data_IF_513979606852
#
_entry.id   IF_513979606852
#
_cell.length_a   1.000
_cell.length_b   1.000
_cell.length_c   1.000
_cell.angle_alpha   90.00
_cell.angle_beta   90.00
_cell.angle_gamma   90.00
#
_symmetry.space_group_name_H-M   'P 1'
#
loop_
_entity.id
_entity.type
_entity.pdbx_description
1 polymer ?
#
# COMPACT_ATOMS: atom_id res chain seq x y z
N UNK A 1 -14.09 -8.86 -7.92
CA UNK A 1 -12.85 -8.71 -6.96
C UNK A 1 -12.75 -7.45 -6.32
N UNK A 2 -12.93 -7.18 -5.40
CA UNK A 2 -12.56 -5.55 -4.67
C UNK A 2 -11.22 -5.14 -4.25
N UNK A 3 -11.30 -4.06 -4.84
CA UNK A 3 -9.36 -3.65 -4.38
C UNK A 3 -8.34 -4.31 -6.20
N UNK A 4 -7.90 -3.25 -6.25
CA UNK A 4 -6.91 -3.51 -7.72
C UNK A 4 -5.41 -3.34 -7.53
N UNK A 5 -4.81 -4.16 -6.42
CA UNK A 5 -3.42 -3.95 -5.48
C UNK A 5 -2.81 -5.50 -6.13
N UNK A 6 -1.73 -5.86 -5.43
CA UNK A 6 -0.84 -7.42 -5.89
C UNK A 6 -2.01 -8.34 -5.38
N UNK A 7 -2.68 -8.17 -4.14
CA UNK A 7 -3.70 -9.62 -4.22
C UNK A 7 -4.64 -9.57 -5.30
N UNK A 8 -5.44 -8.92 -6.18
CA UNK A 8 -6.04 -8.56 -6.57
C UNK A 8 -5.16 -9.54 -7.88
N UNK A 9 -4.20 -8.85 -8.28
CA UNK A 9 -3.00 -9.49 -9.44
C UNK A 9 -2.66 -11.25 -9.27
N UNK A 10 -2.74 -11.35 -7.63
CA UNK A 10 -2.64 -12.94 -7.08
C UNK A 10 -3.98 -13.65 -7.38
N UNK A 11 -5.02 -12.67 -7.08
CA UNK A 11 -6.25 -13.70 -7.41
C UNK A 11 -6.56 -14.03 -8.94
N UNK A 12 -6.18 -12.87 -9.76
CA UNK A 12 -6.19 -13.16 -11.51
C UNK A 12 -5.29 -14.39 -11.91
N UNK A 13 -4.28 -14.64 -11.33
CA UNK A 13 -3.30 -15.23 -11.47
C UNK A 13 -3.92 -16.72 -11.16
N UNK A 14 -4.54 -16.63 -9.91
CA UNK A 14 -4.65 -17.90 -10.00
C UNK A 14 -6.17 -18.22 -10.37
N UNK A 15 -6.97 -17.59 -10.30
CA UNK A 15 -8.18 -17.76 -11.00
C UNK A 15 -7.97 -18.58 -12.87
N UNK A 16 -6.82 -17.99 -13.46
CA UNK A 16 -6.49 -18.20 -15.26
C UNK A 16 -5.48 -19.45 -14.71
N UNK A 17 -4.83 -19.65 -13.64
CA UNK A 17 -4.20 -21.04 -13.46
C UNK A 17 -5.43 -22.50 -13.44
N UNK A 18 -6.23 -21.81 -12.43
CA UNK A 18 -7.24 -22.71 -12.36
C UNK A 18 -8.16 -23.03 -13.82
N UNK A 19 -7.95 -22.47 -14.87
CA UNK A 19 -8.82 -22.68 -16.23
C UNK A 19 -9.57 -21.67 -15.76
N UNK A 20 -10.55 -20.37 -15.06
CA UNK A 20 -11.56 -19.73 -15.27
C UNK A 20 -11.45 -19.48 -16.50
N UNK A 21 -12.77 -18.96 -17.34
CA UNK A 21 -12.70 -18.43 -18.46
C UNK A 21 -14.14 -17.60 -18.45
N UNK A 22 -14.47 -17.23 -16.97
CA UNK A 22 -15.29 -16.43 -17.26
C UNK A 22 -14.95 -14.78 -16.67
N UNK A 23 -15.73 -13.62 -17.12
CA UNK A 23 -15.38 -12.20 -16.89
C UNK A 23 -15.02 -12.19 -15.22
N UNK A 24 -13.81 -11.46 -15.50
CA UNK A 24 -13.53 -10.59 -13.78
C UNK A 24 -13.46 -9.60 -13.94
N UNK A 25 -14.83 -8.89 -12.85
CA UNK A 25 -14.81 -7.56 -12.88
C UNK A 25 -13.40 -6.94 -11.82
N UNK A 26 -13.06 -5.97 -11.71
CA UNK A 26 -12.18 -5.74 -10.43
C UNK A 26 -12.52 -4.15 -10.34
N UNK A 27 -12.69 -3.99 -9.05
CA UNK A 27 -13.76 -2.90 -8.67
C UNK A 27 -12.66 -2.55 -7.35
N UNK A 28 -12.03 -0.54 -7.92
CA UNK A 28 -11.19 0.44 -7.10
C UNK A 28 -11.98 1.71 -6.84
N UNK A 29 -10.94 2.56 -5.78
CA UNK A 29 -11.82 4.06 -5.82
C UNK A 29 -10.72 4.54 -6.89
N UNK A 30 -9.71 3.64 -8.12
CA UNK A 30 -8.54 4.76 -8.58
C UNK A 30 -8.75 4.30 -10.06
N UNK A 31 -8.80 2.51 -9.90
CA UNK A 31 -8.62 1.48 -11.28
C UNK A 31 -7.16 1.92 -11.66
N UNK A 32 -6.67 1.72 -10.78
CA UNK A 32 -5.15 1.49 -11.05
C UNK A 32 -4.53 0.27 -11.09
N UNK A 33 -3.72 -0.29 -11.79
CA UNK A 33 -3.42 -1.39 -12.13
C UNK A 33 -2.10 -1.50 -11.21
N UNK A 34 -1.28 -2.96 -10.95
CA UNK A 34 -0.07 -2.79 -10.62
C UNK A 34 0.66 -2.29 -11.53
N UNK A 35 1.78 -1.59 -11.61
CA UNK A 35 3.30 -1.40 -12.41
C UNK A 35 3.80 -2.90 -12.87
N UNK A 36 4.89 -2.70 -13.55
CA UNK A 36 5.43 -4.03 -13.75
C UNK A 36 6.94 -3.75 -13.28
N UNK A 37 7.77 -4.50 -13.43
CA UNK A 37 9.41 -4.12 -12.60
C UNK A 37 9.67 -4.32 -14.20
N UNK A 38 10.86 -3.25 -14.31
CA UNK A 38 12.06 -3.02 -15.35
C UNK A 38 13.22 -3.63 -15.30
N UNK A 39 13.92 -4.33 -16.20
CA UNK A 39 15.32 -4.22 -16.29
C UNK A 39 15.92 -3.07 -16.63
N UNK A 40 16.89 -2.40 -15.89
CA UNK A 40 17.82 -1.74 -17.12
C UNK A 40 18.89 -0.97 -15.82
N UNK A 41 19.76 -0.15 -16.84
CA UNK A 41 20.30 0.81 -16.17
C UNK A 41 19.70 1.18 -14.60
N UNK A 42 20.57 1.74 -13.70
CA UNK A 42 19.89 2.22 -12.47
C UNK A 42 20.32 3.67 -12.78
N UNK A 43 18.97 4.76 -12.16
CA UNK A 43 18.97 5.62 -12.07
C UNK A 43 20.48 6.93 -11.51
N UNK A 44 20.79 7.69 -11.66
CA UNK A 44 21.99 8.05 -11.38
C UNK A 44 21.60 9.62 -10.76
N UNK A 45 21.51 9.33 -9.60
CA UNK A 45 20.84 11.04 -8.81
C UNK A 45 21.30 10.82 -7.21
N UNK A 46 21.43 11.85 -6.89
CA UNK A 46 21.60 11.46 -5.33
C UNK A 46 19.80 12.23 -4.80
N UNK A 47 19.76 10.81 -4.11
CA UNK A 47 18.18 11.08 -3.52
C UNK A 47 17.64 12.07 -2.06
N UNK A 48 19.67 12.27 -1.36
CA UNK A 48 19.22 12.76 -0.09
C UNK A 48 18.64 14.17 -0.04
N UNK A 49 18.57 15.25 -0.87
CA UNK A 49 17.92 16.66 -0.94
C UNK A 49 16.50 16.25 -1.07
N UNK A 50 16.04 15.09 -1.48
CA UNK A 50 14.45 15.13 -1.08
C UNK A 50 14.60 15.02 0.21
N UNK A 51 14.99 14.92 1.26
CA UNK A 51 14.83 14.83 2.58
C UNK A 51 14.32 15.88 3.34
N UNK A 52 14.80 17.40 2.59
CA UNK A 52 14.95 18.90 3.16
C UNK A 52 13.48 19.04 2.34
N UNK A 53 12.81 18.46 1.16
CA UNK A 53 11.69 19.31 0.40
C UNK A 53 10.17 18.65 1.36
N UNK A 54 9.34 19.71 0.93
CA UNK A 54 8.13 19.53 1.29
C UNK A 54 7.31 18.35 0.04
N UNK A 55 6.25 17.56 0.92
CA UNK A 55 5.51 16.76 -0.16
C UNK A 55 5.08 16.98 -1.98
N UNK A 56 5.19 17.98 -2.08
CA UNK A 56 5.06 18.71 -3.72
C UNK A 56 6.42 18.63 -4.18
N UNK A 57 7.26 19.31 -3.67
CA UNK A 57 8.42 19.12 -4.23
C UNK A 57 9.31 17.97 -4.39
N UNK A 58 8.90 16.91 -3.71
CA UNK A 58 9.30 15.68 -3.44
C UNK A 58 8.74 15.16 -4.97
N UNK A 59 7.59 15.35 -4.81
CA UNK A 59 6.53 14.67 -6.49
C UNK A 59 6.92 15.04 -7.34
N UNK A 60 7.11 16.11 -7.72
CA UNK A 60 8.20 17.04 -8.82
C UNK A 60 9.01 16.70 -8.85
N UNK A 61 10.27 16.58 -7.93
CA UNK A 61 11.56 16.55 -8.38
C UNK A 61 11.59 14.37 -9.08
N UNK A 62 10.85 13.98 -8.27
CA UNK A 62 10.83 12.47 -8.64
C UNK A 62 10.22 12.05 -9.98
N UNK A 63 9.20 13.07 -10.23
CA UNK A 63 9.13 13.20 -11.81
C UNK A 63 9.82 13.96 -12.90
N UNK A 64 10.60 14.72 -11.98
CA UNK A 64 11.59 15.17 -13.23
C UNK A 64 12.79 14.63 -13.02
N UNK A 65 12.92 13.62 -11.92
CA UNK A 65 14.23 12.29 -12.68
C UNK A 65 14.00 11.45 -13.48
N UNK A 66 12.66 11.52 -12.93
CA UNK A 66 11.77 10.16 -14.29
C UNK A 66 12.10 10.45 -15.83
N UNK A 67 11.57 11.53 -15.79
CA UNK A 67 11.69 12.48 -17.26
C UNK A 67 12.96 12.64 -17.26
N UNK A 68 14.21 12.68 -16.86
CA UNK A 68 15.34 12.87 -17.51
C UNK A 68 16.10 11.43 -17.82
N UNK A 69 15.95 10.59 -16.65
CA UNK A 69 16.14 9.57 -16.75
C UNK A 69 15.64 8.52 -18.33
N UNK A 70 14.80 9.09 -18.54
CA UNK A 70 13.65 8.52 -19.57
C UNK A 70 14.18 8.82 -20.91
N UNK A 71 15.30 10.42 -20.60
CA UNK A 71 16.15 10.55 -22.15
C UNK A 71 17.17 9.89 -22.51
N UNK A 72 17.67 9.14 -21.03
CA UNK A 72 18.62 8.49 -21.76
C UNK A 72 18.61 6.72 -21.51
N UNK A 73 17.25 6.70 -22.36
CA UNK A 73 16.52 5.03 -22.26
C UNK A 73 16.54 4.08 -20.71
N UNK A 74 16.76 5.05 -19.40
CA UNK A 74 17.15 4.63 -18.07
C UNK A 74 14.97 4.32 -17.45
N UNK A 75 14.65 3.36 -17.30
CA UNK A 75 13.87 3.57 -16.93
C UNK A 75 13.18 3.85 -15.49
N UNK A 76 11.94 4.14 -15.13
CA UNK A 76 11.80 4.80 -14.24
C UNK A 76 11.95 4.21 -13.07
N UNK A 77 11.37 3.01 -13.10
CA UNK A 77 11.41 2.20 -12.15
C UNK A 77 12.81 2.10 -11.20
N UNK A 78 14.16 2.53 -11.67
CA UNK A 78 15.39 2.74 -11.70
C UNK A 78 15.17 4.06 -10.39
N UNK A 79 14.59 4.88 -10.34
CA UNK A 79 14.41 6.23 -10.36
C UNK A 79 13.74 6.04 -9.03
N UNK A 80 13.09 5.07 -8.72
CA UNK A 80 11.81 4.50 -7.42
C UNK A 80 13.03 3.79 -6.42
N UNK A 81 13.60 2.51 -7.19
CA UNK A 81 14.95 2.02 -6.16
C UNK A 81 16.09 2.70 -6.00
N UNK A 82 16.31 3.91 -6.56
CA UNK A 82 17.23 5.14 -5.90
C UNK A 82 17.06 5.81 -4.44
N UNK A 83 15.84 6.02 -4.14
CA UNK A 83 14.95 6.07 -2.91
C UNK A 83 14.38 5.42 -1.94
N UNK A 84 14.74 4.06 -2.38
CA UNK A 84 14.50 2.88 -1.49
C UNK A 84 14.81 2.86 -0.38
N UNK A 85 16.14 3.06 0.04
CA UNK A 85 16.72 2.91 1.08
C UNK A 85 16.29 4.05 2.05
N UNK A 86 16.10 5.08 1.21
CA UNK A 86 15.57 6.33 2.14
C UNK A 86 14.08 6.16 2.54
N UNK A 87 13.50 5.25 2.07
CA UNK A 87 12.09 5.53 2.37
C UNK A 87 11.06 5.73 3.74
N UNK A 88 12.13 5.01 4.84
CA UNK A 88 11.44 5.70 6.12
C UNK A 88 11.94 7.14 6.64
N UNK A 89 13.13 7.53 6.13
CA UNK A 89 13.64 9.06 6.33
C UNK A 89 12.79 9.60 5.72
N UNK A 90 12.30 9.43 4.33
CA UNK A 90 11.36 10.37 3.71
C UNK A 90 10.02 10.42 4.29
N UNK A 91 9.30 9.44 5.06
CA UNK A 91 8.12 9.37 5.74
C UNK A 91 8.68 10.55 6.42
N UNK A 92 9.43 10.29 7.60
CA UNK A 92 10.09 10.62 9.23
C UNK A 92 9.98 12.27 8.98
N UNK A 93 10.34 12.75 7.90
CA UNK A 93 10.79 13.99 7.05
C UNK A 93 9.91 15.22 6.79
N UNK A 94 8.48 14.80 6.22
CA UNK A 94 7.61 15.18 6.04
C UNK A 94 6.86 15.72 7.52
N UNK A 95 6.26 16.95 7.36
CA UNK A 95 5.20 17.23 8.15
C UNK A 95 4.05 16.57 8.36
N UNK A 96 3.48 16.65 9.30
CA UNK A 96 2.43 15.81 9.71
C UNK A 96 1.44 16.42 8.96
N UNK A 97 1.03 17.35 8.30
CA UNK A 97 0.46 17.78 7.35
C UNK A 97 0.18 17.06 5.88
N UNK A 98 1.58 17.27 5.98
CA UNK A 98 2.18 16.52 4.51
C UNK A 98 1.68 14.94 4.23
N UNK A 99 2.14 14.41 5.58
CA UNK A 99 1.87 13.06 5.74
C UNK A 99 0.40 12.41 5.45
N UNK A 100 -0.34 13.54 5.84
CA UNK A 100 -1.87 13.44 5.62
C UNK A 100 -2.35 13.49 4.10
N UNK A 101 -1.81 14.93 3.80
CA UNK A 101 -1.86 14.63 2.03
C UNK A 101 -1.24 13.21 1.36
N UNK A 102 -0.33 13.12 1.88
CA UNK A 102 0.17 11.88 0.99
C UNK A 102 -1.04 10.73 1.32
N UNK A 103 -1.40 10.60 1.94
CA UNK A 103 -2.16 9.28 2.68
C UNK A 103 -3.76 9.99 2.12
N UNK A 104 -4.18 11.22 1.89
CA UNK A 104 -5.18 11.58 1.04
C UNK A 104 -5.35 11.16 0.02
N UNK A 105 -4.04 11.53 -0.61
CA UNK A 105 -3.96 12.10 -2.23
C UNK A 105 -2.74 11.24 -3.44
N UNK A 106 -1.78 10.57 -2.57
CA UNK A 106 -0.79 10.32 -3.37
C UNK A 106 -0.20 8.52 -3.44
N UNK A 107 -0.70 8.29 -2.14
CA UNK A 107 -0.69 7.17 -1.63
C UNK A 107 -0.91 5.29 -2.13
N UNK A 108 -1.89 5.92 -3.33
CA UNK A 108 -2.47 5.17 -4.26
C UNK A 108 -1.33 5.34 -5.32
N UNK A 109 -1.18 6.00 -5.95
CA UNK A 109 -0.22 6.68 -6.88
C UNK A 109 1.45 6.05 -6.46
N UNK A 110 1.54 6.10 -5.54
CA UNK A 110 2.67 5.71 -4.69
C UNK A 110 3.31 4.13 -4.24
N UNK A 111 1.82 3.26 -4.25
CA UNK A 111 1.73 2.13 -4.17
C UNK A 111 2.02 1.38 -5.44
N UNK A 112 1.78 1.94 -6.32
CA UNK A 112 1.76 1.34 -8.11
C UNK A 112 2.94 1.33 -8.38
N UNK A 113 3.72 2.79 -8.19
CA UNK A 113 5.14 2.39 -8.57
C UNK A 113 5.60 2.17 -7.66
N UNK A 114 5.53 1.79 -6.35
CA UNK A 114 6.68 1.27 -5.39
C UNK A 114 6.54 -0.46 -5.60
N UNK A 115 5.32 -0.45 -5.59
CA UNK A 115 5.56 -1.90 -5.27
C UNK A 115 4.54 -2.54 -6.72
N UNK A 116 5.36 -3.43 -7.20
CA UNK A 116 5.34 -3.89 -8.94
C UNK A 116 5.19 -5.01 -8.85
N UNK A 117 4.84 -5.96 -9.86
CA UNK A 117 3.93 -7.37 -10.37
C UNK A 117 5.26 -7.68 -11.48
N UNK A 118 5.61 -8.90 -11.34
CA UNK A 118 6.23 -9.67 -11.96
C UNK A 118 5.93 -9.20 -13.81
N UNK A 119 6.81 -8.83 -15.24
CA UNK A 119 6.46 -8.19 -16.28
C UNK A 119 5.11 -9.14 -16.78
N UNK A 120 5.23 -10.63 -16.90
CA UNK A 120 4.59 -12.08 -17.70
C UNK A 120 3.14 -11.24 -16.94
N UNK A 121 3.24 -11.24 -15.14
CA UNK A 121 2.12 -10.86 -14.96
C UNK A 121 0.96 -9.52 -15.12
N UNK A 122 1.95 -8.52 -15.34
CA UNK A 122 1.07 -7.28 -15.70
C UNK A 122 0.71 -7.62 -17.43
N UNK A 123 1.72 -8.05 -17.84
CA UNK A 123 1.28 -8.41 -19.57
C UNK A 123 -0.44 -9.76 -19.62
N UNK A 124 -0.33 -10.32 -18.92
CA UNK A 124 -1.15 -11.21 -18.80
C UNK A 124 -2.71 -10.41 -18.59
N UNK A 125 -2.28 -9.08 -17.17
CA UNK A 125 -3.72 -8.67 -16.85
C UNK A 125 -4.00 -7.52 -18.43
N UNK A 126 -3.19 -7.09 -19.30
CA UNK A 126 -3.30 -6.25 -19.72
C UNK A 126 -4.27 -7.03 -21.35
N UNK A 127 -3.71 -8.32 -21.72
CA UNK A 127 -4.01 -9.35 -22.38
C UNK A 127 -5.59 -9.31 -22.18
N UNK A 128 -5.97 -9.74 -20.54
CA UNK A 128 -7.47 -10.03 -20.07
C UNK A 128 -8.33 -8.85 -20.30
N UNK A 129 -7.95 -7.48 -20.23
CA UNK A 129 -8.60 -6.47 -20.25
C UNK A 129 -8.76 -6.37 -22.04
N UNK A 130 -7.70 -6.17 -22.83
CA UNK A 130 -7.78 -6.03 -24.24
C UNK A 130 -8.81 -7.27 -25.10
N UNK A 131 -9.14 -8.13 -24.42
CA UNK A 131 -10.34 -9.31 -24.37
C UNK A 131 -11.39 -9.20 -23.70
N UNK A 132 -11.73 -8.25 -23.47
CA UNK A 132 -12.74 -7.78 -22.27
C UNK A 132 -13.06 -9.01 -21.22
N UNK A 133 -11.82 -9.97 -20.98
CA UNK A 133 -11.87 -10.62 -19.86
C UNK A 133 -11.65 -10.69 -18.68
N UNK A 134 -10.79 -9.28 -18.46
CA UNK A 134 -11.04 -8.08 -17.30
C UNK A 134 -11.56 -7.17 -17.70
N UNK A 135 -12.25 -6.86 -16.38
CA UNK A 135 -13.11 -5.12 -16.69
C UNK A 135 -12.22 -4.67 -15.24
N UNK A 136 -11.85 -3.09 -15.55
CA UNK A 136 -11.88 -2.14 -14.49
C UNK A 136 -12.71 -1.42 -14.34
N UNK A 137 -13.49 -1.41 -13.22
CA UNK A 137 -14.53 -0.01 -12.51
C UNK A 137 -13.44 0.76 -11.70
N UNK A 138 -13.72 1.74 -11.99
CA UNK A 138 -13.24 2.67 -11.02
C UNK A 138 -14.57 3.49 -10.07
N UNK A 139 -14.69 2.89 -9.66
CA UNK A 139 -15.67 3.12 -8.31
C UNK A 139 -15.90 2.87 -6.64
N UNK A 140 -16.79 2.86 -6.05
CA UNK A 140 -16.80 2.71 -4.63
C UNK A 140 -17.72 1.78 -4.11
N UNK A 141 -17.76 0.87 -3.53
CA UNK A 141 -18.53 -0.47 -3.34
C UNK A 141 -19.33 0.03 -2.07
N UNK A 142 -20.94 -0.18 -2.63
CA UNK A 142 -21.68 0.35 -1.30
C UNK A 142 -22.72 -0.93 -0.63
N UNK A 143 -22.31 -1.75 -1.57
CA UNK A 143 -22.99 -3.13 -0.95
C UNK A 143 -22.74 -4.02 -2.11
N UNK A 144 -23.06 -5.78 -1.18
CA UNK A 144 -23.15 -6.77 -1.44
C UNK A 144 -23.87 -7.39 -0.79
N UNK A 145 -25.06 -8.24 -1.66
CA UNK A 145 -26.12 -8.94 -0.96
C UNK A 145 -25.96 -9.89 -1.95
N UNK A 146 -26.56 -11.06 -1.26
CA UNK A 146 -25.99 -12.50 -1.48
C UNK A 146 -27.92 -12.85 -2.16
N UNK A 147 -27.94 -13.20 -3.56
CA UNK A 147 -29.30 -13.11 -4.09
C UNK A 147 -29.58 -14.76 -4.80
N UNK A 148 -29.51 -15.93 -3.80
CA UNK A 148 -29.59 -17.24 -4.70
C UNK A 148 -28.25 -18.01 -4.69
N UNK A 149 -28.18 -17.94 -6.53
CA UNK A 149 -26.66 -18.52 -6.72
C UNK A 149 -25.43 -17.14 -7.17
N UNK A 150 -26.03 -15.94 -7.04
CA UNK A 150 -25.53 -14.53 -7.40
C UNK A 150 -25.41 -13.56 -6.24
N UNK A 151 -24.14 -12.86 -6.58
CA UNK A 151 -23.87 -11.68 -5.60
C UNK A 151 -24.17 -10.28 -6.39
N UNK A 152 -25.32 -9.49 -5.78
CA UNK A 152 -25.43 -8.50 -6.17
C UNK A 152 -24.56 -7.31 -5.48
N UNK A 153 -23.94 -6.58 -6.31
CA UNK A 153 -22.66 -5.15 -5.94
C UNK A 153 -23.63 -3.74 -6.27
N UNK A 154 -24.21 -3.31 -5.36
CA UNK A 154 -24.01 -1.88 -5.31
C UNK A 154 -23.07 -0.84 -5.43
N UNK A 155 -22.21 0.15 -6.42
CA UNK A 155 -21.47 0.86 -6.26
C UNK A 155 -21.68 2.20 -6.49
N UNK A 156 -20.62 3.03 -6.44
CA UNK A 156 -21.05 4.47 -7.08
C UNK A 156 -19.77 4.57 -8.29
N UNK A 157 -19.63 5.10 -9.22
CA UNK A 157 -18.38 5.55 -9.82
C UNK A 157 -18.22 6.70 -9.41
N UNK A 158 -16.98 7.67 -10.04
CA UNK A 158 -16.22 8.50 -9.69
C UNK A 158 -17.34 9.76 -9.69
N UNK A 159 -18.19 10.12 -10.68
CA UNK A 159 -19.35 10.84 -11.18
C UNK A 159 -20.82 10.50 -10.07
N UNK A 160 -20.88 10.04 -8.91
CA UNK A 160 -21.73 9.60 -8.60
C UNK A 160 -22.97 8.76 -8.84
N UNK A 161 -22.64 8.26 -10.51
CA UNK A 161 -23.21 7.41 -10.74
C UNK A 161 -23.80 5.48 -10.15
N UNK A 162 -24.84 5.55 -10.23
CA UNK A 162 -24.92 4.12 -9.76
C UNK A 162 -24.02 3.29 -10.94
N UNK A 163 -23.64 2.43 -10.36
CA UNK A 163 -23.13 0.76 -10.59
C UNK A 163 -23.44 -0.09 -10.17
N UNK A 164 -24.18 -1.34 -10.77
CA UNK A 164 -24.47 -2.67 -11.10
C UNK A 164 -23.48 -3.43 -11.24
N UNK A 165 -23.27 -4.75 -10.44
CA UNK A 165 -23.02 -5.89 -10.92
C UNK A 165 -23.27 -7.02 -10.39
N UNK A 166 -23.76 -8.09 -11.52
CA UNK A 166 -24.22 -9.46 -10.46
C UNK A 166 -23.15 -10.24 -11.44
N UNK A 167 -22.61 -11.25 -9.58
CA UNK A 167 -21.38 -12.00 -9.82
C UNK A 167 -21.72 -13.20 -9.45
N UNK A 168 -20.97 -14.24 -9.34
CA UNK A 168 -21.16 -15.23 -8.96
C UNK A 168 -19.95 -15.69 -7.89
N UNK A 169 -19.04 -14.77 -7.48
CA UNK A 169 -18.32 -14.63 -6.28
C UNK A 169 -17.96 -13.34 -6.28
N UNK A 170 -17.12 -12.94 -4.87
CA UNK A 170 -16.65 -12.03 -4.49
C UNK A 170 -15.51 -12.48 -3.53
N UNK A 171 -14.23 -11.97 -4.35
CA UNK A 171 -12.86 -11.79 -3.47
C UNK A 171 -12.58 -10.20 -2.91
N UNK A 172 -12.53 -10.48 -1.46
CA UNK A 172 -11.48 -9.00 -1.14
C UNK A 172 -10.27 -9.24 -1.10
N UNK A 173 -10.01 -7.85 -1.79
CA UNK A 173 -8.51 -7.52 -2.37
C UNK A 173 -7.94 -6.55 -1.98
N UNK A 174 -9.14 -5.78 -0.67
CA UNK A 174 -8.86 -4.39 -0.42
C UNK A 174 -7.80 -3.57 0.27
N UNK A 175 -7.03 -5.16 0.77
CA UNK A 175 -5.30 -5.07 1.83
C UNK A 175 -6.01 -5.21 2.83
N UNK A 176 -4.82 -4.84 4.21
CA UNK A 176 -5.07 -4.82 5.71
C UNK A 176 -5.65 -3.70 6.16
N UNK A 177 -6.11 -3.67 6.95
CA UNK A 177 -7.10 -2.88 8.07
C UNK A 177 -5.75 -2.12 8.91
N UNK A 178 -5.18 -0.89 8.28
CA UNK A 178 -4.20 -0.72 9.20
C UNK A 178 -4.92 0.88 10.26
N UNK A 179 -5.94 0.91 10.39
CA UNK A 179 -6.28 1.66 11.54
C UNK A 179 -6.55 0.76 12.72
N UNK A 180 -5.42 1.12 13.69
CA UNK A 180 -5.50 0.49 15.02
C UNK A 180 -6.44 0.26 15.79
N UNK A 181 -7.65 1.63 15.74
CA UNK A 181 -9.07 1.07 16.31
C UNK A 181 -10.13 0.41 15.69
N UNK A 182 -9.68 -0.12 14.39
CA UNK A 182 -10.37 -0.80 13.26
C UNK A 182 -9.91 -1.83 13.36
N UNK A 183 -8.91 -2.48 14.12
CA UNK A 183 -8.41 -3.98 13.80
C UNK A 183 -9.32 -4.71 14.97
N UNK A 184 -9.47 -5.85 14.55
CA UNK A 184 -10.36 -6.78 15.14
C UNK A 184 -9.54 -7.93 16.15
N UNK A 185 -8.33 -7.49 16.77
CA UNK A 185 -7.53 -8.25 17.03
C UNK A 185 -7.36 -8.11 18.58
N UNK A 186 -7.89 -9.42 19.23
CA UNK A 186 -8.42 -9.13 20.97
C UNK A 186 -7.11 -8.23 21.78
N UNK A 187 -5.66 -8.62 21.41
CA UNK A 187 -4.67 -8.06 22.29
C UNK A 187 -4.36 -6.69 21.77
N UNK A 188 -4.75 -6.29 20.51
CA UNK A 188 -4.50 -4.92 20.30
C UNK A 188 -5.77 -4.01 20.32
N UNK A 189 -6.82 -4.49 20.95
CA UNK A 189 -7.89 -3.84 21.41
C UNK A 189 -7.57 -3.53 22.93
N UNK A 190 -6.89 -4.62 23.71
CA UNK A 190 -6.97 -4.70 25.05
C UNK A 190 -5.29 -3.78 25.03
N UNK A 191 -4.66 -3.71 24.66
CA UNK A 191 -3.51 -2.78 25.04
C UNK A 191 -3.97 -1.62 24.48
N UNK A 192 -5.31 -0.76 23.40
CA UNK A 192 -5.61 0.28 23.47
C UNK A 192 -6.84 0.69 24.16
N UNK A 193 -7.57 -0.28 24.69
CA UNK A 193 -8.45 0.36 25.46
C UNK A 193 -7.88 -0.13 27.21
N UNK A 194 -7.28 -0.40 27.68
CA UNK A 194 -6.22 -0.44 28.85
C UNK A 194 -5.19 0.71 29.21
N UNK A 195 -4.90 1.39 28.03
CA UNK A 195 -3.90 2.24 27.78
C UNK A 195 -2.30 2.30 27.72
N UNK A 196 -2.51 0.60 27.60
CA UNK A 196 -0.90 0.52 27.71
C UNK A 196 -0.01 0.70 26.48
N UNK A 197 -0.94 0.73 25.46
CA UNK A 197 -0.54 1.37 23.88
C UNK A 197 -1.68 2.35 23.46
N UNK A 198 -0.86 3.11 22.48
CA UNK A 198 -1.93 3.87 21.98
C UNK A 198 -1.79 4.04 20.30
N UNK A 199 -2.96 4.55 19.24
CA UNK A 199 -2.90 4.35 18.35
C UNK A 199 -1.77 5.29 17.27
N UNK A 200 -0.63 4.93 16.52
CA UNK A 200 -0.05 5.51 15.98
C UNK A 200 -0.47 6.93 14.93
N UNK A 201 0.47 7.94 14.88
CA UNK A 201 0.56 8.89 13.59
C UNK A 201 -1.17 8.70 12.33
N UNK A 202 -1.40 9.77 12.51
CA UNK A 202 -3.05 9.07 11.53
C UNK A 202 -3.84 8.25 12.12
N UNK A 203 -4.00 7.67 13.30
CA UNK A 203 -4.57 6.62 13.64
C UNK A 203 -4.00 5.36 12.87
N UNK A 204 -3.14 5.23 12.24
CA UNK A 204 -2.64 3.85 11.98
C UNK A 204 -1.30 3.08 12.45
N UNK A 205 -1.37 1.94 13.27
CA UNK A 205 -0.61 1.30 13.72
C UNK A 205 -0.49 1.97 15.03
N UNK A 206 0.31 1.35 15.70
CA UNK A 206 0.62 1.39 17.41
C UNK A 206 1.70 2.74 17.34
N UNK A 207 1.54 3.55 17.80
CA UNK A 207 2.44 4.98 18.35
C UNK A 207 3.98 4.24 18.66
N UNK A 208 5.40 4.16 18.70
CA UNK A 208 6.32 3.56 18.86
C UNK A 208 7.52 4.98 18.80
N UNK A 209 8.72 4.84 19.94
CA UNK A 209 9.41 5.16 19.82
C UNK A 209 10.62 4.73 18.99
N UNK A 210 11.97 5.59 18.26
CA UNK A 210 12.03 5.06 17.51
C UNK A 210 12.88 3.65 17.58
N UNK A 211 13.62 3.44 18.55
CA UNK A 211 13.65 2.06 18.99
C UNK A 211 12.71 0.83 18.33
N UNK A 212 11.80 1.18 18.33
CA UNK A 212 10.17 -0.20 18.81
C UNK A 212 9.37 0.10 19.81
N UNK A 213 10.11 0.65 20.83
CA UNK A 213 9.35 0.52 22.04
C UNK A 213 7.40 1.07 22.42
N UNK A 214 7.11 0.75 22.85
CA UNK A 214 5.29 0.96 22.32
C UNK A 214 5.18 2.31 23.65
N UNK A 215 4.42 2.90 22.49
CA UNK A 215 4.02 4.61 23.59
C UNK A 215 2.96 4.30 24.10
N UNK A 216 2.27 4.28 25.62
CA UNK A 216 1.45 4.33 25.96
C UNK A 216 0.46 5.45 25.90
N UNK A 217 -0.55 5.43 26.51
CA UNK A 217 -2.09 6.63 26.27
C UNK A 217 -1.45 8.11 26.71
N UNK A 218 -0.49 8.24 27.96
CA UNK A 218 0.04 9.41 28.89
C UNK A 218 1.50 10.03 27.64
N UNK A 219 1.69 9.10 26.50
CA UNK A 219 3.17 9.42 25.75
C UNK A 219 4.64 8.85 26.40
N UNK A 220 4.06 7.97 27.60
CA UNK A 220 5.35 7.12 28.04
C UNK A 220 5.85 6.43 27.43
N UNK A 221 7.03 6.04 27.63
CA UNK A 221 7.77 4.49 26.31
C UNK A 221 7.64 3.82 27.25
N UNK A 222 6.63 2.20 26.93
CA UNK A 222 7.08 1.34 27.73
C UNK A 222 8.05 0.10 27.24
N UNK A 223 9.41 0.15 27.48
CA UNK A 223 10.52 -0.35 26.92
C UNK A 223 10.47 -1.80 26.88
N UNK A 224 9.65 -2.46 27.92
CA UNK A 224 9.42 -4.00 27.94
C UNK A 224 8.42 -4.62 26.63
N UNK A 225 7.37 -3.43 26.15
CA UNK A 225 7.04 -3.82 24.75
C UNK A 225 7.73 -3.59 23.44
N UNK A 226 8.02 -4.25 22.81
CA UNK A 226 8.87 -3.82 21.55
C UNK A 226 7.59 -4.38 20.29
N UNK A 227 7.10 -3.23 19.72
CA UNK A 227 6.28 -3.68 18.74
C UNK A 227 7.98 -3.51 17.16
N UNK A 228 7.10 -4.54 16.13
CA UNK A 228 8.01 -4.70 14.73
C UNK A 228 7.08 -4.70 13.65
N UNK A 229 7.08 -4.54 12.75
CA UNK A 229 6.65 -4.63 11.11
C UNK A 229 5.15 -3.90 10.84
N UNK A 230 4.02 -4.25 10.43
CA UNK A 230 2.70 -3.94 10.10
C UNK A 230 2.62 -3.03 11.16
N UNK A 231 2.78 -2.99 12.44
CA UNK A 231 2.19 -2.13 13.39
C UNK A 231 2.50 -1.03 13.69
N UNK A 232 4.24 -0.78 12.98
CA UNK A 232 4.62 0.23 12.60
C UNK A 232 4.77 1.30 11.95
N UNK A 233 3.90 0.93 10.85
CA UNK A 233 3.66 1.86 9.43
C UNK A 233 2.88 3.01 9.83
N UNK A 234 2.75 3.66 10.87
CA UNK A 234 2.73 4.90 10.81
C UNK A 234 3.71 5.65 11.33
N UNK A 235 4.85 5.20 11.84
CA UNK A 235 5.84 6.09 12.06
C UNK A 235 6.74 5.90 11.25
N UNK A 236 7.02 4.39 10.18
CA UNK A 236 7.81 4.47 9.11
C UNK A 236 7.58 4.41 7.82
N UNK A 237 6.55 4.08 7.70
CA UNK A 237 5.45 3.64 6.36
C UNK A 237 6.42 2.41 5.85
N UNK A 238 7.62 3.00 5.27
CA UNK A 238 8.17 1.48 4.63
C UNK A 238 8.59 0.06 5.64
N UNK A 239 7.82 -0.12 6.13
CA UNK A 239 8.41 -1.33 7.11
C UNK A 239 7.54 -2.58 7.03
N UNK A 240 7.48 -3.48 5.88
CA UNK A 240 6.66 -4.39 5.69
C UNK A 240 7.91 -5.55 4.88
N UNK A 241 8.57 -4.89 4.13
CA UNK A 241 9.77 -5.82 3.29
C UNK A 241 10.70 -6.56 4.01
N UNK A 242 10.88 -7.61 3.90
CA UNK A 242 11.79 -8.49 4.47
C UNK A 242 13.01 -7.80 5.07
N UNK A 243 13.87 -7.00 4.28
CA UNK A 243 14.87 -6.46 4.94
C UNK A 243 14.40 -5.41 5.77
N UNK A 244 13.98 -4.95 5.77
CA UNK A 244 13.39 -4.03 6.97
C UNK A 244 12.74 -4.49 8.22
N UNK A 245 11.85 -5.50 8.54
CA UNK A 245 11.80 -6.44 9.25
C UNK A 245 13.30 -7.43 9.79
N UNK A 246 13.88 -7.64 9.10
CA UNK A 246 15.34 -8.40 9.69
C UNK A 246 15.84 -7.34 10.76
N UNK A 247 15.92 -6.02 9.98
CA UNK A 247 16.53 -4.90 10.64
C UNK A 247 15.69 -4.09 12.31
N UNK A 248 14.83 -4.50 11.78
CA UNK A 248 13.49 -4.14 13.21
C UNK A 248 14.04 -5.11 14.32
N UNK A 249 14.05 -6.69 13.61
CA UNK A 249 13.81 -7.61 15.05
C UNK A 249 15.44 -7.87 15.35
N UNK A 250 16.64 -7.23 14.36
CA UNK A 250 17.69 -7.15 14.94
C UNK A 250 17.64 -6.12 15.93
N UNK A 251 17.64 -5.15 15.74
CA UNK A 251 17.47 -3.42 16.77
C UNK A 251 16.91 -4.32 18.50
N UNK A 252 15.13 -5.08 17.64
CA UNK A 252 15.05 -5.08 19.09
C UNK A 252 15.66 -6.85 20.20
N UNK A 253 16.73 -7.19 19.79
CA UNK A 253 16.98 -8.36 19.66
C UNK A 253 18.20 -7.78 20.60
N UNK A 254 19.07 -6.73 20.36
CA UNK A 254 19.65 -6.23 20.73
C UNK A 254 19.59 -5.42 22.32
N UNK A 255 18.54 -5.20 22.30
CA UNK A 255 18.08 -3.92 23.36
C UNK A 255 17.14 -5.11 24.44
N UNK A 256 16.73 -6.63 24.37
CA UNK A 256 16.62 -7.47 24.92
C UNK A 256 17.66 -8.08 25.77
N UNK A 257 19.03 -8.08 25.49
CA UNK A 257 20.25 -8.52 25.58
C UNK A 257 20.55 -7.86 26.99
#
# INVERSE_FOLDING_TARGET
IIGSGLSMADSVATLQASGHRGRIHVMSRHALLPLPHAKGAGADYDPEPLLAMNLRQRMHALRCHAAEAATRDIPWQSVMERIRPLGQRLWQTLSFDDQRRFLRHVVRYWDVHRHRIAAPLHAQLLELQKTDRLQLHRGRLETAVAEGACVRLTAQDRWRQPLQLEVQCVVNATGVEMRAQAMRNPLLQQLLGSGVGRAGPHGIGLDTAPDGSLIDADGVVEPRVQVLGSLRIGSLWESLAIPELRGQAAAAAKQAL
#
